data_IF_471667710954
#
_entry.id   IF_471667710954
#
_cell.length_a   1.000
_cell.length_b   1.000
_cell.length_c   1.000
_cell.angle_alpha   90.00
_cell.angle_beta   90.00
_cell.angle_gamma   90.00
#
_symmetry.space_group_name_H-M   'P 1'
#
loop_
_entity.id
_entity.type
_entity.pdbx_description
1 polymer ?
#
# COMPACT_ATOMS: atom_id res chain seq x y z
N UNK A 1 -50.46 -20.63 40.92
CA UNK A 1 -49.57 -20.52 40.39
C UNK A 1 -48.43 -19.20 40.57
N UNK A 2 -48.46 -18.52 41.50
CA UNK A 2 -47.09 -17.51 41.50
C UNK A 2 -46.04 -17.88 41.77
N UNK A 3 -45.26 -18.88 42.27
CA UNK A 3 -44.19 -19.27 42.69
C UNK A 3 -43.24 -19.72 41.36
N UNK A 4 -43.85 -20.13 40.26
CA UNK A 4 -43.25 -20.65 39.19
C UNK A 4 -42.95 -19.55 38.48
N UNK A 5 -43.41 -18.43 38.36
CA UNK A 5 -43.49 -16.90 37.54
C UNK A 5 -41.61 -16.46 38.20
N UNK A 6 -42.12 -16.24 39.12
CA UNK A 6 -40.93 -15.44 40.10
C UNK A 6 -38.98 -16.34 39.74
N UNK A 7 -39.40 -17.60 39.84
CA UNK A 7 -37.82 -18.44 39.52
C UNK A 7 -37.68 -18.48 38.14
N UNK A 8 -38.60 -18.40 37.35
CA UNK A 8 -38.02 -18.13 35.48
C UNK A 8 -37.89 -16.71 35.70
N UNK A 9 -38.10 -15.98 36.40
CA UNK A 9 -37.43 -14.15 36.57
C UNK A 9 -35.81 -14.17 37.05
N UNK A 10 -35.93 -15.01 38.06
CA UNK A 10 -34.92 -14.85 38.82
C UNK A 10 -33.75 -15.42 37.76
N UNK A 11 -34.06 -16.69 37.08
CA UNK A 11 -32.93 -17.45 36.18
C UNK A 11 -32.76 -16.59 35.34
N UNK A 12 -33.88 -16.01 34.59
CA UNK A 12 -33.55 -14.94 33.22
C UNK A 12 -32.88 -13.83 33.70
N UNK A 13 -33.09 -13.12 34.89
CA UNK A 13 -31.79 -12.03 35.43
C UNK A 13 -30.59 -12.31 35.52
N UNK A 14 -30.29 -13.82 36.09
CA UNK A 14 -28.85 -14.34 36.14
C UNK A 14 -27.77 -14.56 34.77
N UNK A 15 -29.20 -15.16 33.80
CA UNK A 15 -28.63 -15.43 32.41
C UNK A 15 -28.01 -13.96 32.40
N UNK A 16 -29.44 -13.50 32.02
CA UNK A 16 -28.91 -11.82 31.33
C UNK A 16 -27.30 -11.19 32.37
N UNK A 17 -27.31 -11.01 33.46
CA UNK A 17 -26.35 -10.94 34.17
C UNK A 17 -24.92 -10.98 33.66
N UNK A 18 -24.83 -12.68 33.49
CA UNK A 18 -23.38 -13.55 33.13
C UNK A 18 -23.73 -12.93 31.32
N UNK A 19 -24.25 -13.33 30.80
CA UNK A 19 -24.35 -12.56 29.65
C UNK A 19 -23.48 -11.22 29.46
N UNK A 20 -24.29 -10.42 30.17
CA UNK A 20 -23.16 -8.64 30.29
C UNK A 20 -21.94 -9.14 30.17
N UNK A 21 -21.34 -10.05 31.77
CA UNK A 21 -20.48 -9.93 32.06
C UNK A 21 -19.49 -10.53 30.91
N UNK A 22 -20.07 -11.48 30.31
CA UNK A 22 -19.23 -11.79 29.13
C UNK A 22 -19.09 -10.69 28.39
N UNK A 23 -19.81 -10.08 27.81
CA UNK A 23 -19.89 -8.80 26.58
C UNK A 23 -18.93 -7.78 27.61
N UNK A 24 -19.18 -7.58 28.53
CA UNK A 24 -18.13 -6.68 29.21
C UNK A 24 -16.69 -6.95 29.42
N UNK A 25 -16.47 -8.19 29.06
CA UNK A 25 -15.45 -9.20 29.37
C UNK A 25 -14.51 -9.07 27.79
N UNK A 26 -15.62 -9.40 26.84
CA UNK A 26 -15.04 -9.71 25.38
C UNK A 26 -15.15 -8.40 24.30
N UNK A 27 -16.02 -7.67 24.31
CA UNK A 27 -16.24 -6.30 23.64
C UNK A 27 -14.65 -5.86 23.80
N UNK A 28 -14.12 -5.22 25.01
CA UNK A 28 -12.28 -4.99 25.07
C UNK A 28 -11.30 -5.62 24.34
N UNK A 29 -11.56 -7.42 24.86
CA UNK A 29 -10.46 -8.24 24.41
C UNK A 29 -10.69 -8.02 22.47
N UNK A 30 -12.05 -7.99 21.95
CA UNK A 30 -11.63 -8.06 20.63
C UNK A 30 -11.75 -6.86 20.42
N UNK A 31 -11.80 -5.55 20.57
CA UNK A 31 -11.39 -4.35 20.21
C UNK A 31 -9.89 -4.16 20.42
N UNK A 32 -9.17 -4.76 21.53
CA UNK A 32 -7.84 -4.58 21.44
C UNK A 32 -7.27 -5.30 20.70
N UNK A 33 -7.70 -7.21 20.09
CA UNK A 33 -7.24 -7.70 19.25
C UNK A 33 -7.53 -7.72 17.92
N UNK A 34 -8.47 -6.48 17.52
CA UNK A 34 -8.97 -5.91 15.96
C UNK A 34 -7.61 -4.96 16.04
N UNK A 35 -7.31 -3.87 17.19
CA UNK A 35 -6.53 -2.80 16.42
C UNK A 35 -5.31 -3.05 16.82
N UNK A 36 -4.44 -4.19 18.08
CA UNK A 36 -3.11 -5.11 17.58
C UNK A 36 -3.34 -5.61 15.84
N UNK A 37 -4.18 -5.98 15.61
CA UNK A 37 -4.23 -6.77 14.12
C UNK A 37 -3.97 -5.73 13.19
N UNK A 38 -5.00 -4.48 12.83
CA UNK A 38 -5.02 -3.60 12.05
C UNK A 38 -3.31 -2.65 12.03
N UNK A 39 -2.98 -2.52 13.41
CA UNK A 39 -1.63 -2.27 13.34
C UNK A 39 -0.56 -3.07 12.56
N UNK A 40 -0.61 -4.09 13.10
CA UNK A 40 -0.12 -5.32 12.41
C UNK A 40 0.66 -5.02 10.64
N UNK A 41 -0.95 -4.97 10.11
CA UNK A 41 -1.17 -5.24 8.51
C UNK A 41 -0.58 -3.72 8.05
N UNK A 42 -1.04 -2.40 8.80
CA UNK A 42 -0.28 -1.35 8.63
C UNK A 42 1.19 -1.16 8.82
N UNK A 43 2.19 -1.65 9.59
CA UNK A 43 3.42 -1.73 9.61
C UNK A 43 3.89 -2.84 8.90
N UNK A 44 3.42 -4.19 8.32
CA UNK A 44 3.69 -4.84 7.37
C UNK A 44 3.60 -3.94 6.12
N UNK A 45 3.04 -3.44 5.24
CA UNK A 45 2.83 -2.34 4.96
C UNK A 45 4.42 -1.24 4.65
N UNK A 46 4.59 -0.66 5.51
CA UNK A 46 5.52 0.26 5.78
C UNK A 46 6.80 -0.80 6.12
N UNK A 47 6.70 -1.79 6.05
CA UNK A 47 8.41 -2.88 6.04
C UNK A 47 8.30 -2.78 4.22
N UNK A 48 7.25 -3.47 3.58
CA UNK A 48 7.87 -3.61 2.36
C UNK A 48 8.05 -2.53 1.60
N UNK A 49 7.63 -1.10 2.06
CA UNK A 49 7.32 0.35 1.02
C UNK A 49 8.72 0.19 0.66
N UNK A 50 9.61 0.17 0.88
CA UNK A 50 11.03 0.41 0.53
C UNK A 50 11.36 -0.46 -0.91
N UNK A 51 11.14 -1.43 -0.71
CA UNK A 51 11.24 -2.17 -1.70
C UNK A 51 10.01 -2.07 -2.82
N UNK A 52 8.79 -1.69 -2.60
CA UNK A 52 7.85 -1.08 -3.37
C UNK A 52 9.09 -0.28 -4.27
N UNK A 53 9.09 0.75 -3.59
CA UNK A 53 9.90 2.20 -4.05
C UNK A 53 10.29 2.10 -4.83
N UNK A 54 11.51 0.90 -4.70
CA UNK A 54 12.80 0.93 -5.47
C UNK A 54 11.72 -0.22 -6.80
N UNK A 55 11.30 -1.33 -6.74
CA UNK A 55 10.98 -1.48 -7.89
C UNK A 55 9.98 -1.07 -8.45
N UNK A 56 9.10 -0.03 -7.79
CA UNK A 56 8.92 1.16 -9.17
C UNK A 56 9.45 2.11 -10.13
N UNK A 57 10.52 2.44 -9.32
CA UNK A 57 11.99 3.02 -9.87
C UNK A 57 12.54 2.21 -11.12
N UNK A 58 12.75 0.72 -10.78
CA UNK A 58 13.33 -0.03 -11.78
C UNK A 58 12.49 -0.07 -13.20
N UNK A 59 11.23 -0.53 -12.81
CA UNK A 59 10.16 0.01 -13.69
C UNK A 59 9.77 1.03 -14.82
N UNK A 60 10.24 2.07 -14.42
CA UNK A 60 10.14 3.23 -15.09
C UNK A 60 11.70 3.41 -15.99
N UNK A 61 12.85 2.86 -14.97
CA UNK A 61 13.84 3.02 -15.93
C UNK A 61 13.88 2.07 -17.21
N UNK A 62 13.71 0.91 -17.04
CA UNK A 62 12.90 -0.33 -17.85
C UNK A 62 12.73 0.15 -19.24
N UNK A 63 11.28 1.07 -18.49
CA UNK A 63 10.20 1.59 -19.81
C UNK A 63 11.12 2.61 -20.31
N UNK A 64 11.98 3.85 -19.91
CA UNK A 64 12.48 4.27 -20.07
C UNK A 64 13.56 3.99 -21.68
N UNK A 65 14.43 2.65 -21.33
CA UNK A 65 15.20 2.09 -21.68
C UNK A 65 14.65 1.58 -22.91
N UNK A 66 13.49 1.21 -22.60
CA UNK A 66 12.43 0.35 -24.08
C UNK A 66 12.31 1.27 -24.94
N UNK A 67 12.01 2.40 -24.84
CA UNK A 67 11.62 3.31 -25.59
C UNK A 67 12.64 4.01 -26.05
N UNK A 68 13.59 4.33 -25.93
CA UNK A 68 14.69 4.64 -26.18
C UNK A 68 15.67 3.78 -27.24
N UNK A 69 15.49 2.65 -26.85
CA UNK A 69 15.69 1.12 -27.83
C UNK A 69 15.11 1.18 -29.25
N UNK A 70 13.89 1.84 -29.15
CA UNK A 70 13.07 1.44 -30.11
C UNK A 70 12.83 3.10 -30.93
N UNK A 71 14.08 3.91 -30.75
CA UNK A 71 14.60 5.13 -31.15
C UNK A 71 13.11 6.39 -30.56
N UNK A 72 12.38 6.25 -29.88
CA UNK A 72 12.02 7.03 -29.01
C UNK A 72 12.67 7.81 -27.94
N UNK A 73 12.60 8.90 -27.90
CA UNK A 73 13.32 9.90 -27.06
C UNK A 73 12.23 10.33 -25.91
N UNK A 74 12.45 9.69 -24.82
CA UNK A 74 11.94 9.85 -23.38
C UNK A 74 11.26 11.34 -23.12
N UNK A 75 10.55 11.39 -23.26
CA UNK A 75 9.37 12.76 -22.93
C UNK A 75 8.91 12.87 -21.28
N UNK A 76 8.98 14.11 -21.00
CA UNK A 76 8.63 14.67 -19.55
C UNK A 76 6.74 14.22 -19.52
N UNK A 77 6.33 13.55 -18.09
CA UNK A 77 4.58 13.39 -18.47
C UNK A 77 4.51 12.54 -17.05
N UNK A 78 3.26 11.97 -17.14
CA UNK A 78 2.28 11.17 -16.16
C UNK A 78 2.09 10.12 -16.31
N UNK A 79 1.77 8.82 -15.64
CA UNK A 79 1.25 7.13 -15.79
C UNK A 79 0.89 6.82 -14.30
N UNK A 80 0.39 5.90 -14.61
CA UNK A 80 -0.58 5.34 -13.89
C UNK A 80 -0.16 3.62 -13.57
N UNK A 81 0.64 3.16 -12.61
CA UNK A 81 0.70 1.89 -12.57
C UNK A 81 0.29 1.10 -11.51
N UNK A 82 0.79 -0.39 -11.59
CA UNK A 82 0.32 -1.10 -10.18
C UNK A 82 0.98 -2.08 -10.37
N UNK A 83 2.02 -2.16 -9.12
CA UNK A 83 2.74 -3.11 -8.61
C UNK A 83 2.11 -3.95 -7.31
N UNK A 84 2.57 -5.35 -7.80
CA UNK A 84 1.51 -6.69 -7.45
C UNK A 84 2.62 -6.76 -5.96
N UNK A 85 2.33 -7.32 -5.06
CA UNK A 85 2.74 -7.92 -3.95
C UNK A 85 2.43 -9.02 -3.27
N UNK A 86 2.97 -9.74 -2.73
CA UNK A 86 2.70 -10.82 -2.37
C UNK A 86 2.77 -11.09 -0.85
N UNK A 87 1.74 -10.92 0.00
CA UNK A 87 1.43 -10.97 1.69
C UNK A 87 2.44 -12.40 2.27
N UNK A 88 3.24 -12.54 3.36
CA UNK A 88 3.56 -13.67 4.44
C UNK A 88 2.59 -14.45 4.20
N UNK A 89 0.87 -14.06 3.95
CA UNK A 89 0.02 -15.06 4.07
C UNK A 89 0.15 -15.93 2.68
N UNK A 90 0.48 -15.72 1.98
CA UNK A 90 0.47 -15.93 0.38
C UNK A 90 -0.56 -15.47 -0.52
N UNK A 91 -1.26 -14.30 0.01
CA UNK A 91 -2.29 -13.29 -0.44
C UNK A 91 -1.71 -12.04 -1.31
N UNK A 92 -2.16 -11.72 -2.78
CA UNK A 92 -1.65 -11.06 -3.44
C UNK A 92 -2.57 -9.58 -3.16
N UNK A 93 -1.49 -8.14 -3.03
CA UNK A 93 -1.78 -6.82 -2.68
C UNK A 93 -1.84 -6.25 -3.73
N UNK A 94 -2.87 -5.59 -4.97
CA UNK A 94 -1.86 -4.29 -5.36
C UNK A 94 -2.09 -3.31 -5.09
N UNK A 95 -0.81 -2.39 -5.26
CA UNK A 95 -0.57 -1.35 -4.91
C UNK A 95 -0.53 -0.37 -5.91
N UNK A 96 -1.47 0.56 -6.26
CA UNK A 96 -1.32 1.73 -7.21
C UNK A 96 -0.95 2.43 -6.75
N UNK A 97 0.18 3.06 -8.05
CA UNK A 97 0.89 3.94 -8.15
C UNK A 97 1.23 4.92 -9.43
N UNK A 98 1.00 6.49 -9.25
CA UNK A 98 1.28 7.21 -10.37
C UNK A 98 2.82 7.51 -10.19
N UNK A 99 3.12 8.35 -11.24
CA UNK A 99 4.53 8.54 -11.27
C UNK A 99 4.92 9.80 -12.05
N UNK A 100 5.21 10.97 -11.98
CA UNK A 100 5.62 12.22 -12.76
C UNK A 100 7.12 11.93 -13.04
N UNK A 101 7.47 12.02 -14.73
CA UNK A 101 9.21 12.39 -15.08
C UNK A 101 9.17 13.73 -15.85
N UNK A 102 10.13 14.54 -15.19
CA UNK A 102 10.54 15.69 -15.73
C UNK A 102 12.22 15.34 -15.87
N UNK A 103 12.46 15.70 -17.26
CA UNK A 103 13.45 15.64 -17.54
C UNK A 103 14.07 16.78 -18.41
N UNK A 104 15.44 16.91 -16.90
CA UNK A 104 15.99 18.32 -17.59
C UNK A 104 16.94 18.31 -18.73
N UNK A 105 17.64 17.33 -19.18
CA UNK A 105 18.67 17.10 -19.63
C UNK A 105 18.89 15.49 -20.56
N UNK A 106 18.73 15.87 -21.98
CA UNK A 106 18.56 14.85 -22.71
C UNK A 106 19.91 15.31 -23.86
N UNK A 107 20.50 13.86 -24.46
CA UNK A 107 21.17 14.04 -25.07
C UNK A 107 21.26 13.10 -26.58
N UNK A 108 20.84 13.50 -27.63
CA UNK A 108 21.09 12.25 -28.60
C UNK A 108 22.45 12.47 -29.08
N UNK A 109 23.21 11.52 -29.34
CA UNK A 109 24.52 11.56 -29.71
C UNK A 109 24.26 10.73 -31.31
N UNK A 110 25.26 10.27 -32.17
CA UNK A 110 25.17 9.77 -33.15
C UNK A 110 25.65 8.01 -33.03
N UNK A 111 26.04 8.19 -31.59
CA UNK A 111 26.64 6.98 -30.93
C UNK A 111 26.12 6.31 -29.88
N UNK A 112 24.96 7.40 -29.00
CA UNK A 112 24.87 7.15 -27.74
C UNK A 112 23.63 7.78 -27.44
N UNK A 113 22.25 7.20 -27.04
CA UNK A 113 21.12 8.17 -26.80
C UNK A 113 21.43 8.37 -24.81
N UNK A 114 21.30 9.54 -24.44
CA UNK A 114 21.18 9.59 -22.73
C UNK A 114 20.46 10.87 -22.44
N UNK A 115 19.61 10.47 -21.52
CA UNK A 115 18.82 10.68 -20.58
C UNK A 115 19.39 10.54 -19.39
N UNK A 116 19.80 11.49 -18.98
CA UNK A 116 20.50 12.09 -17.46
C UNK A 116 20.31 12.50 -16.75
N UNK A 117 18.84 13.15 -16.63
CA UNK A 117 18.62 14.01 -15.54
C UNK A 117 16.90 14.09 -15.06
N UNK A 118 16.18 12.76 -15.39
CA UNK A 118 14.88 12.43 -14.91
C UNK A 118 14.53 12.87 -13.52
N UNK A 119 14.04 13.74 -13.39
CA UNK A 119 13.50 13.58 -12.27
C UNK A 119 12.01 12.92 -11.79
N UNK A 120 12.57 11.38 -11.25
CA UNK A 120 10.98 10.96 -11.37
C UNK A 120 10.50 11.13 -9.84
N UNK A 121 9.21 11.72 -9.74
CA UNK A 121 8.54 11.44 -8.59
C UNK A 121 7.18 10.24 -8.67
N UNK A 122 7.21 9.41 -7.70
CA UNK A 122 6.58 8.63 -7.50
C UNK A 122 5.34 8.85 -6.44
N UNK A 123 3.74 8.66 -6.40
CA UNK A 123 2.83 8.52 -5.55
C UNK A 123 2.51 7.45 -5.15
N UNK A 124 2.91 6.80 -4.38
CA UNK A 124 2.01 5.23 -3.92
C UNK A 124 0.80 5.50 -3.32
N UNK A 125 -0.22 4.41 -3.43
CA UNK A 125 -1.60 4.56 -3.03
C UNK A 125 -1.99 6.30 -2.85
N UNK A 126 -2.23 6.04 -4.24
CA UNK A 126 -2.89 7.98 -5.05
C UNK A 126 -4.22 7.60 -4.37
N UNK A 127 -4.91 9.03 -3.37
CA UNK A 127 -5.93 9.51 -2.92
C UNK A 127 -6.11 8.33 -1.27
N UNK A 128 -5.08 7.72 -1.18
CA UNK A 128 -5.28 7.26 0.11
C UNK A 128 -4.77 7.85 1.51
N UNK A 129 -5.14 7.22 2.45
CA UNK A 129 -4.70 7.89 3.78
C UNK A 129 -2.82 7.83 3.63
N UNK A 130 -2.68 6.88 3.20
CA UNK A 130 -1.07 6.09 3.18
C UNK A 130 -0.56 6.49 1.99
N UNK A 131 -0.99 7.59 1.40
CA UNK A 131 -0.30 8.33 0.00
C UNK A 131 1.40 8.59 0.73
N UNK A 132 2.42 7.77 -0.24
CA UNK A 132 3.52 8.18 -0.07
C UNK A 132 4.12 8.43 -1.24
N UNK A 133 5.19 9.79 -1.10
CA UNK A 133 5.59 10.57 -1.75
C UNK A 133 7.41 9.75 -1.98
N UNK A 134 7.64 9.55 -3.32
CA UNK A 134 9.12 9.20 -3.55
C UNK A 134 9.99 10.27 -5.06
N UNK A 135 11.03 10.48 -4.68
CA UNK A 135 11.72 11.81 -5.56
C UNK A 135 12.91 10.80 -6.03
N UNK A 136 13.11 10.63 -6.98
CA UNK A 136 14.78 9.90 -7.26
C UNK A 136 14.96 10.83 -8.94
N UNK A 137 16.45 11.12 -8.98
CA UNK A 137 16.39 11.34 -10.18
C UNK A 137 17.63 10.08 -11.32
N UNK A 138 16.80 9.74 -12.12
CA UNK A 138 17.16 8.55 -13.23
C UNK A 138 18.46 9.57 -14.53
N UNK A 139 19.14 8.65 -14.71
CA UNK A 139 19.97 8.51 -15.92
C UNK A 139 19.56 7.14 -16.39
N UNK A 140 19.36 7.05 -17.53
CA UNK A 140 19.28 5.89 -18.81
C UNK A 140 20.20 6.21 -19.91
N UNK A 141 21.30 5.42 -20.00
CA UNK A 141 22.18 5.45 -20.94
C UNK A 141 21.72 4.28 -22.58
N UNK A 142 21.53 4.08 -23.57
CA UNK A 142 22.37 3.52 -24.32
C UNK A 142 23.23 4.09 -25.23
#
# INVERSE_FOLDING_TARGET
MHKKRTKRSFLLVEVLTALSLICVVLTPCIRFYHSIHRSIEEEVINLQLPMVIDNCFFAIEDAMREQMLAGVFPSSGTGELTYTMTTSQGNTVSVPYTYSIDIRKGMRGNSSIRACFADVVLEIFPNHRHATLAQRSLCVVL
#
